data_IF_588185072435
#
_entry.id   IF_588185072435
#
_cell.length_a   1.000
_cell.length_b   1.000
_cell.length_c   1.000
_cell.angle_alpha   90.00
_cell.angle_beta   90.00
_cell.angle_gamma   90.00
#
_symmetry.space_group_name_H-M   'P 1'
#
loop_
_entity.id
_entity.type
_entity.pdbx_description
1 polymer ?
#
# COMPACT_ATOMS: atom_id res chain seq x y z
N UNK A 1 -29.60 10.71 4.38
CA UNK A 1 -28.58 12.23 3.80
C UNK A 1 -27.33 11.91 3.90
N UNK A 2 -26.59 11.82 3.27
CA UNK A 2 -24.91 11.38 3.22
C UNK A 2 -24.43 12.19 4.56
N UNK A 3 -23.28 11.34 4.99
CA UNK A 3 -22.26 12.56 6.13
C UNK A 3 -21.88 13.13 4.77
N UNK A 4 -20.72 14.42 5.37
CA UNK A 4 -20.67 15.32 4.74
C UNK A 4 -18.80 14.24 4.86
N UNK A 5 -18.11 14.07 5.52
CA UNK A 5 -17.20 13.06 5.98
C UNK A 5 -17.11 11.65 6.10
N UNK A 6 -16.20 10.38 6.26
CA UNK A 6 -16.52 9.05 6.33
C UNK A 6 -14.89 8.97 7.07
N UNK A 7 -15.05 8.31 8.74
CA UNK A 7 -13.66 8.33 8.87
C UNK A 7 -13.12 6.94 9.23
N UNK A 8 -12.55 6.55 9.46
CA UNK A 8 -12.17 4.72 9.02
C UNK A 8 -11.05 4.10 9.51
N UNK A 9 -10.74 3.28 10.00
CA UNK A 9 -10.09 2.49 10.30
C UNK A 9 -9.45 1.52 8.91
N UNK A 10 -8.62 1.48 8.53
CA UNK A 10 -8.16 0.05 7.50
C UNK A 10 -8.52 -1.06 7.98
N UNK A 11 -8.24 -1.52 9.32
CA UNK A 11 -8.36 -2.82 9.95
C UNK A 11 -9.98 -2.75 10.66
N UNK A 12 -10.44 -3.25 9.70
CA UNK A 12 -12.16 -3.58 10.76
C UNK A 12 -12.18 -4.92 10.87
N UNK A 13 -13.51 -5.40 11.37
CA UNK A 13 -14.10 -6.48 11.09
C UNK A 13 -15.37 -6.65 10.47
N UNK A 14 -15.32 -7.73 9.35
CA UNK A 14 -15.22 -8.68 9.99
C UNK A 14 -13.70 -9.97 10.06
N UNK A 15 -13.04 -9.08 8.78
CA UNK A 15 -11.88 -10.04 8.28
C UNK A 15 -10.16 -9.29 8.88
N UNK A 16 -10.84 -8.45 9.83
CA UNK A 16 -9.06 -7.26 10.31
C UNK A 16 -8.48 -7.21 9.88
N UNK A 17 -8.48 -7.42 8.08
CA UNK A 17 -7.58 -7.12 7.01
C UNK A 17 -7.49 -5.79 6.42
N UNK A 18 -7.80 -5.32 5.84
CA UNK A 18 -7.96 -4.17 5.49
C UNK A 18 -9.70 -3.86 4.61
N UNK A 19 -10.49 -3.97 5.18
CA UNK A 19 -12.52 -4.34 5.17
C UNK A 19 -12.29 -2.80 5.18
N UNK A 20 -11.69 -2.10 5.99
CA UNK A 20 -12.18 -0.20 6.26
C UNK A 20 -11.74 0.61 4.60
N UNK A 21 -10.47 0.06 4.89
CA UNK A 21 -9.65 0.31 2.83
C UNK A 21 -10.83 0.43 1.99
N UNK A 22 -11.21 -1.02 2.15
CA UNK A 22 -12.32 -1.27 1.04
C UNK A 22 -13.44 -0.76 0.92
N UNK A 23 -13.86 -0.41 1.95
CA UNK A 23 -15.19 0.21 2.37
C UNK A 23 -14.59 1.86 1.92
N UNK A 24 -13.67 2.37 2.10
CA UNK A 24 -13.55 3.68 1.67
C UNK A 24 -13.70 4.08 0.41
N UNK A 25 -12.94 2.79 -0.28
CA UNK A 25 -12.59 3.12 -1.82
C UNK A 25 -14.07 2.41 -2.47
N UNK A 26 -14.89 1.98 -1.69
CA UNK A 26 -16.40 1.78 -2.45
C UNK A 26 -17.35 2.49 -2.12
N UNK A 27 -16.95 3.47 -0.84
CA UNK A 27 -17.58 4.60 -0.77
C UNK A 27 -17.30 5.99 -1.90
N UNK A 28 -15.84 6.08 -2.24
CA UNK A 28 -15.61 6.75 -2.99
C UNK A 28 -15.86 6.80 -4.33
N UNK A 29 -16.38 5.49 -4.84
CA UNK A 29 -17.15 4.98 -5.84
C UNK A 29 -18.50 5.26 -6.29
N UNK A 30 -18.95 5.34 -5.57
CA UNK A 30 -20.52 5.59 -5.15
C UNK A 30 -21.18 6.72 -4.78
N UNK A 31 -20.25 7.71 -4.23
CA UNK A 31 -20.17 8.84 -3.16
C UNK A 31 -19.24 9.27 -3.34
N UNK A 32 -18.88 10.20 -4.72
CA UNK A 32 -17.38 10.98 -4.47
C UNK A 32 -17.55 12.01 -4.22
N UNK A 33 -18.45 12.70 -3.84
CA UNK A 33 -18.57 13.79 -3.23
C UNK A 33 -18.47 13.85 -1.46
N UNK A 34 -18.29 12.54 -0.81
CA UNK A 34 -18.37 12.25 0.84
C UNK A 34 -16.64 12.33 0.71
N UNK A 35 -15.80 12.99 2.05
CA UNK A 35 -14.79 13.12 2.10
C UNK A 35 -14.57 11.92 2.67
N UNK A 36 -12.99 11.85 3.05
CA UNK A 36 -12.41 10.13 3.27
C UNK A 36 -11.27 10.30 4.05
N UNK A 37 -11.51 9.87 5.19
CA UNK A 37 -10.40 9.78 6.67
C UNK A 37 -9.33 8.45 7.05
N UNK A 38 -8.67 7.74 6.31
CA UNK A 38 -8.51 6.70 6.91
C UNK A 38 -7.74 6.40 7.37
N UNK A 39 -7.41 5.78 9.17
CA UNK A 39 -6.99 6.06 9.98
C UNK A 39 -6.06 4.62 9.90
N UNK A 40 -4.72 4.39 10.38
CA UNK A 40 -3.70 3.41 10.20
C UNK A 40 -2.83 3.41 11.10
N UNK A 41 -2.64 2.26 12.21
CA UNK A 41 -1.51 1.39 12.81
C UNK A 41 -0.28 1.55 12.24
N UNK A 42 0.17 1.47 11.04
CA UNK A 42 0.93 1.04 10.37
C UNK A 42 1.64 1.66 8.97
N UNK A 43 2.37 1.94 8.82
CA UNK A 43 2.62 2.70 7.56
C UNK A 43 2.60 1.56 6.50
N UNK A 44 1.43 2.24 5.52
CA UNK A 44 1.62 1.15 4.46
C UNK A 44 1.25 2.30 2.79
N UNK A 45 2.32 2.25 2.22
CA UNK A 45 2.24 3.20 0.74
C UNK A 45 1.21 2.49 -0.03
N UNK A 46 0.87 0.86 0.12
CA UNK A 46 0.12 0.52 -1.16
C UNK A 46 -1.46 0.66 -0.56
N UNK A 47 -1.60 0.82 0.35
CA UNK A 47 -3.03 1.45 0.45
C UNK A 47 -3.21 2.70 0.75
N UNK A 48 -2.37 3.80 1.29
CA UNK A 48 -2.32 4.81 0.47
C UNK A 48 -2.65 5.30 -0.96
N UNK A 49 -1.40 4.66 -1.66
CA UNK A 49 -1.60 5.15 -3.30
C UNK A 49 -2.49 4.85 -3.49
N UNK A 50 -3.52 3.64 -3.23
CA UNK A 50 -4.92 3.01 -3.80
C UNK A 50 -5.82 3.93 -3.43
N UNK A 51 -5.90 4.54 -2.01
CA UNK A 51 -6.57 5.49 -1.74
C UNK A 51 -6.28 7.15 -1.95
N UNK A 52 -5.45 7.42 -2.29
CA UNK A 52 -4.93 8.61 -3.05
C UNK A 52 -4.74 8.77 -4.60
N UNK A 53 -4.34 7.43 -5.57
CA UNK A 53 -4.76 7.30 -6.35
C UNK A 53 -5.89 7.05 -7.16
N UNK A 54 -6.89 7.04 -6.38
CA UNK A 54 -8.14 6.88 -6.99
C UNK A 54 -8.47 8.55 -7.92
N UNK A 55 -8.89 7.77 -9.35
CA UNK A 55 -9.76 8.62 -9.85
C UNK A 55 -10.63 9.64 -10.05
N UNK A 56 -10.53 10.53 -8.97
CA UNK A 56 -11.95 11.02 -8.56
C UNK A 56 -12.48 12.19 -9.35
N UNK A 57 -13.43 12.49 -9.26
CA UNK A 57 -13.76 13.88 -10.33
C UNK A 57 -13.05 15.00 -9.82
N UNK A 58 -13.15 16.07 -10.40
CA UNK A 58 -12.35 17.78 -9.46
C UNK A 58 -13.46 18.20 -8.39
N UNK A 59 -14.32 17.80 -8.25
CA UNK A 59 -15.38 18.06 -7.28
C UNK A 59 -15.68 16.98 -6.22
N UNK A 60 -14.96 16.22 -6.16
CA UNK A 60 -14.61 15.29 -5.43
C UNK A 60 -14.22 15.76 -3.88
N UNK A 61 -14.95 14.84 -2.90
CA UNK A 61 -14.57 15.38 -1.14
C UNK A 61 -13.13 14.82 -0.89
N UNK A 62 -12.62 15.78 -0.52
CA UNK A 62 -11.43 15.44 0.24
C UNK A 62 -10.80 13.85 0.67
N UNK A 63 -9.33 13.56 0.57
CA UNK A 63 -8.85 12.49 0.76
C UNK A 63 -7.85 12.32 1.98
N UNK A 64 -7.97 11.64 3.16
CA UNK A 64 -6.76 11.89 4.53
C UNK A 64 -6.37 10.49 4.87
N UNK A 65 -5.31 10.50 4.80
CA UNK A 65 -4.34 9.03 5.14
C UNK A 65 -3.65 9.23 6.14
N UNK A 66 -4.31 9.28 7.95
CA UNK A 66 -3.10 9.52 8.67
C UNK A 66 -2.64 7.98 9.46
N UNK A 67 -2.04 8.16 10.31
CA UNK A 67 -1.19 7.20 11.34
C UNK A 67 -2.14 7.33 12.33
N UNK A 68 -2.74 6.47 13.56
CA UNK A 68 -3.16 6.42 14.77
C UNK A 68 -2.39 6.97 15.92
N UNK A 69 -1.32 6.99 15.97
CA UNK A 69 -0.32 7.49 16.65
C UNK A 69 -0.59 8.99 16.61
N UNK A 70 -0.68 9.49 15.12
CA UNK A 70 -0.58 10.72 15.12
C UNK A 70 -1.96 11.65 15.59
N UNK A 71 -2.93 11.00 15.90
CA UNK A 71 -4.58 11.19 16.11
C UNK A 71 -4.66 11.53 18.12
N UNK A 72 -3.45 11.24 18.36
CA UNK A 72 -3.03 11.89 19.83
C UNK A 72 -3.27 13.40 20.34
N UNK A 73 -2.72 14.11 18.95
CA UNK A 73 -2.77 15.92 19.37
C UNK A 73 -4.06 15.98 18.44
N UNK A 74 -5.03 16.21 19.44
CA UNK A 74 -6.62 16.68 18.73
C UNK A 74 -6.79 17.78 18.10
N UNK A 75 -6.04 18.86 18.18
CA UNK A 75 -5.50 19.96 17.67
C UNK A 75 -5.23 19.45 15.91
N UNK A 76 -4.48 18.51 15.79
CA UNK A 76 -3.63 18.61 14.58
C UNK A 76 -4.69 17.77 13.87
N UNK A 77 -5.47 16.51 14.72
CA UNK A 77 -6.14 15.72 13.39
C UNK A 77 -7.55 16.63 13.50
N UNK A 78 -7.90 17.46 14.11
CA UNK A 78 -9.29 18.20 13.41
C UNK A 78 -8.40 19.57 12.60
N UNK A 79 -7.64 19.77 12.83
CA UNK A 79 -6.73 20.61 11.40
C UNK A 79 -6.42 19.99 9.93
N UNK A 80 -6.22 18.65 9.91
CA UNK A 80 -5.99 17.82 9.23
C UNK A 80 -7.53 17.32 8.38
N UNK A 81 -8.65 17.12 9.21
CA UNK A 81 -10.02 17.13 9.04
C UNK A 81 -10.81 17.82 8.25
N UNK A 82 -10.49 19.05 8.84
CA UNK A 82 -10.94 20.55 7.79
C UNK A 82 -10.15 20.40 6.25
N UNK A 83 -8.97 20.56 6.35
CA UNK A 83 -8.24 20.14 5.26
C UNK A 83 -9.34 19.28 3.73
N UNK A 84 -9.31 18.19 4.91
CA UNK A 84 -10.13 17.20 4.04
C UNK A 84 -11.61 16.96 3.60
N UNK A 85 -12.61 17.76 4.58
CA UNK A 85 -13.46 18.37 4.68
C UNK A 85 -13.72 19.76 3.60
N UNK A 86 -12.59 20.11 3.47
CA UNK A 86 -12.50 21.11 2.39
C UNK A 86 -12.06 20.90 0.76
N UNK A 87 -12.28 19.31 0.80
CA UNK A 87 -11.59 18.71 -0.70
C UNK A 87 -9.65 18.80 -0.77
N UNK A 88 -9.24 18.92 0.17
CA UNK A 88 -7.89 18.67 0.02
C UNK A 88 -7.67 17.43 0.51
N UNK A 89 -6.25 17.27 0.35
CA UNK A 89 -5.89 15.77 0.51
C UNK A 89 -4.38 16.13 1.55
N UNK A 90 -4.34 15.14 2.38
CA UNK A 90 -3.70 14.95 4.16
C UNK A 90 -2.90 13.77 3.78
N UNK A 91 -1.60 13.65 4.43
CA UNK A 91 -1.00 12.32 4.19
C UNK A 91 -0.04 12.94 5.68
N UNK A 92 0.21 11.52 6.12
CA UNK A 92 1.01 11.54 7.72
C UNK A 92 2.76 11.28 6.35
N UNK A 93 3.39 12.48 6.81
CA UNK A 93 4.73 12.20 6.09
C UNK A 93 5.74 10.88 6.26
N UNK A 94 5.47 10.03 7.58
CA UNK A 94 6.06 9.04 7.04
C UNK A 94 5.42 7.87 5.84
N UNK A 95 4.16 8.27 6.11
CA UNK A 95 3.54 7.41 4.76
C UNK A 95 3.76 8.15 3.49
N UNK A 96 3.97 9.23 3.51
CA UNK A 96 4.43 9.83 2.14
C UNK A 96 5.98 9.65 1.59
N UNK A 97 6.42 9.72 2.90
CA UNK A 97 8.06 8.71 2.50
C UNK A 97 7.92 7.64 1.68
N UNK A 98 7.34 6.63 2.70
CA UNK A 98 7.20 5.61 1.66
C UNK A 98 6.60 5.46 0.67
N UNK A 99 5.34 6.03 0.29
CA UNK A 99 5.11 5.74 -1.40
C UNK A 99 5.78 6.69 -1.76
N UNK A 100 6.54 7.30 -1.87
CA UNK A 100 7.88 7.95 -3.08
C UNK A 100 8.86 7.17 -2.91
N UNK A 101 9.47 6.19 -1.30
CA UNK A 101 10.13 5.03 -2.04
C UNK A 101 9.62 3.88 -2.85
N UNK A 102 8.15 3.77 -2.53
CA UNK A 102 7.71 2.78 -3.14
C UNK A 102 7.43 3.16 -4.92
N UNK A 103 7.07 4.47 -5.46
CA UNK A 103 7.25 4.64 -6.56
C UNK A 103 8.57 5.02 -7.36
N UNK A 104 9.43 5.12 -6.54
CA UNK A 104 10.96 4.63 -7.61
C UNK A 104 11.32 2.94 -7.52
N UNK A 105 10.68 2.52 -7.83
CA UNK A 105 10.66 1.19 -7.91
C UNK A 105 11.80 0.15 -7.22
N UNK A 106 11.15 -0.10 -6.13
CA UNK A 106 11.95 -1.26 -4.98
C UNK A 106 12.74 -1.77 -5.44
N UNK A 107 12.57 -2.21 -7.15
CA UNK A 107 13.55 -3.36 -7.69
C UNK A 107 15.02 -2.52 -7.90
N UNK A 108 15.05 -1.54 -8.03
CA UNK A 108 16.58 -0.28 -7.45
C UNK A 108 16.90 -0.79 -6.02
N UNK A 109 16.53 -0.68 -5.48
CA UNK A 109 16.67 -1.40 -3.86
C UNK A 109 17.10 -2.83 -3.59
N UNK A 110 17.17 -3.69 -4.53
CA UNK A 110 17.23 -5.38 -4.65
C UNK A 110 18.55 -5.58 -4.65
N UNK A 111 19.24 -6.55 -3.67
CA UNK A 111 20.52 -7.13 -4.48
C UNK A 111 20.17 -7.92 -5.37
N UNK A 112 21.47 -8.19 -6.05
CA UNK A 112 21.52 -8.80 -7.42
C UNK A 112 21.19 -10.17 -7.15
N UNK A 113 21.09 -11.06 -5.91
CA UNK A 113 20.25 -12.28 -5.64
C UNK A 113 19.16 -12.05 -4.97
N UNK A 114 18.46 -10.53 -4.73
CA UNK A 114 16.91 -11.00 -4.86
C UNK A 114 16.85 -10.44 -5.68
N UNK A 115 17.15 -9.97 -6.87
CA UNK A 115 16.57 -9.55 -7.90
C UNK A 115 16.62 -11.19 -8.66
N UNK A 116 17.74 -11.57 -8.32
CA UNK A 116 18.05 -13.26 -9.61
C UNK A 116 16.59 -14.13 -8.93
N UNK A 117 16.38 -13.98 -7.47
CA UNK A 117 14.95 -14.80 -6.71
C UNK A 117 13.90 -14.15 -7.49
N UNK A 118 13.79 -13.05 -7.50
CA UNK A 118 12.33 -12.46 -8.26
C UNK A 118 12.24 -12.60 -10.03
N UNK A 119 13.06 -12.53 -10.48
CA UNK A 119 13.39 -13.34 -12.05
C UNK A 119 13.10 -14.90 -12.13
N UNK A 120 13.17 -15.97 -10.96
CA UNK A 120 12.53 -16.97 -11.03
C UNK A 120 11.40 -17.05 -10.68
N UNK A 121 10.92 -16.23 -9.64
CA UNK A 121 9.71 -15.80 -9.33
C UNK A 121 8.79 -15.84 -10.45
N UNK A 122 9.27 -14.73 -11.10
CA UNK A 122 8.53 -14.36 -12.38
C UNK A 122 8.47 -15.48 -13.72
N UNK A 123 9.33 -16.53 -13.96
CA UNK A 123 9.15 -17.26 -14.52
C UNK A 123 8.04 -18.66 -14.18
N UNK A 124 7.66 -18.55 -12.94
CA UNK A 124 6.58 -19.45 -12.26
C UNK A 124 7.58 -20.60 -11.33
N UNK A 125 8.46 -20.73 -11.17
CA UNK A 125 9.09 -21.09 -10.36
C UNK A 125 8.80 -21.32 -8.65
N UNK A 126 8.83 -22.10 -8.18
CA UNK A 126 8.23 -22.17 -6.36
C UNK A 126 9.73 -22.31 -6.08
N UNK A 127 9.44 -22.18 -4.38
CA UNK A 127 10.46 -21.54 -3.57
C UNK A 127 11.97 -22.62 -3.35
N UNK A 128 11.55 -24.20 -3.87
CA UNK A 128 11.88 -25.08 -3.86
C UNK A 128 12.65 -25.56 -5.04
N UNK A 129 11.96 -25.02 -5.91
CA UNK A 129 12.74 -25.21 -7.45
C UNK A 129 13.46 -23.95 -7.41
N UNK A 130 13.26 -23.07 -7.28
CA UNK A 130 14.23 -21.80 -7.02
C UNK A 130 16.11 -22.29 -5.96
N UNK A 131 15.44 -23.08 -4.64
CA UNK A 131 16.41 -23.61 -4.33
C UNK A 131 17.55 -24.36 -4.39
N UNK A 132 16.69 -25.41 -5.49
CA UNK A 132 17.64 -26.06 -6.03
C UNK A 132 17.85 -25.80 -7.87
N UNK A 133 17.66 -24.27 -7.90
CA UNK A 133 18.23 -23.75 -9.25
C UNK A 133 19.43 -22.89 -8.66
N UNK A 134 19.57 -22.14 -7.56
CA UNK A 134 20.45 -20.96 -6.59
C UNK A 134 21.50 -22.08 -6.04
N UNK A 135 21.50 -23.18 -6.01
CA UNK A 135 22.38 -24.22 -4.72
C UNK A 135 21.94 -23.59 -3.21
N UNK A 136 20.81 -23.47 -2.87
CA UNK A 136 20.95 -22.24 -1.75
C UNK A 136 19.94 -23.28 -0.92
N UNK A 137 20.01 -22.73 0.70
CA UNK A 137 18.54 -23.54 1.38
C UNK A 137 17.58 -23.00 0.98
N UNK A 138 16.37 -23.59 1.14
CA UNK A 138 15.00 -23.20 0.96
C UNK A 138 14.52 -21.96 2.32
N UNK A 139 15.06 -21.97 3.57
CA UNK A 139 15.14 -20.83 4.26
C UNK A 139 15.86 -19.65 3.82
N UNK A 140 17.32 -19.85 2.98
CA UNK A 140 17.84 -18.55 2.12
C UNK A 140 16.97 -18.35 1.55
N UNK A 141 16.02 -18.84 0.45
CA UNK A 141 15.14 -18.56 -0.55
C UNK A 141 14.23 -17.57 0.52
N UNK A 142 13.39 -18.55 1.38
CA UNK A 142 12.36 -17.59 1.71
C UNK A 142 12.62 -16.18 2.81
N UNK A 143 13.90 -16.37 3.02
CA UNK A 143 14.67 -14.73 3.48
C UNK A 143 14.33 -13.96 2.40
N UNK A 144 14.75 -14.18 1.04
CA UNK A 144 15.34 -13.46 -0.02
C UNK A 144 14.00 -13.00 -0.59
N UNK A 145 13.04 -14.05 -0.48
CA UNK A 145 11.52 -13.62 -0.68
C UNK A 145 10.83 -12.41 0.33
N UNK A 146 11.39 -12.56 1.20
CA UNK A 146 10.89 -11.51 2.64
C UNK A 146 11.05 -10.20 2.02
N UNK A 147 12.28 -10.31 2.41
CA UNK A 147 12.99 -9.12 2.09
C UNK A 147 12.49 -8.25 0.24
N UNK A 148 12.05 -8.99 -0.77
CA UNK A 148 12.04 -8.68 -1.96
C UNK A 148 10.41 -8.12 -1.74
N UNK A 149 9.66 -8.98 -0.59
CA UNK A 149 8.41 -7.84 -0.52
C UNK A 149 8.21 -6.60 0.45
N UNK A 150 9.38 -6.81 1.66
CA UNK A 150 9.35 -5.45 2.21
C UNK A 150 10.11 -4.23 1.53
N UNK A 151 11.17 -4.71 0.62
CA UNK A 151 11.71 -3.84 -0.19
C UNK A 151 11.05 -3.40 -1.38
N UNK A 152 9.89 -4.15 -1.50
CA UNK A 152 8.64 -3.78 -3.03
C UNK A 152 7.64 -3.03 -1.57
N UNK A 153 7.53 -2.59 -0.65
CA UNK A 153 6.09 -2.74 0.09
C UNK A 153 4.92 -3.35 0.31
N UNK A 154 5.19 -4.90 -0.24
CA UNK A 154 3.83 -5.51 0.24
C UNK A 154 3.30 -5.85 1.13
N UNK A 155 2.60 -5.70 1.81
CA UNK A 155 2.22 -5.37 3.19
C UNK A 155 1.85 -6.92 3.58
N UNK A 156 2.23 -7.12 4.70
CA UNK A 156 2.08 -8.91 5.08
C UNK A 156 1.09 -9.61 4.83
N UNK A 157 -0.27 -8.64 5.21
CA UNK A 157 -1.68 -8.75 5.16
C UNK A 157 -2.04 -9.31 3.62
N UNK A 158 -1.48 -8.98 2.93
CA UNK A 158 -1.80 -9.09 1.29
C UNK A 158 -1.71 -10.46 0.88
N UNK A 159 -2.82 -11.06 0.62
CA UNK A 159 -2.82 -12.83 -0.14
C UNK A 159 -1.95 -13.06 -1.27
N UNK A 160 -1.90 -11.68 -2.40
CA UNK A 160 -1.12 -11.99 -3.13
C UNK A 160 0.15 -11.25 -3.33
N UNK A 161 1.15 -11.37 -2.47
CA UNK A 161 2.17 -10.35 -2.49
C UNK A 161 3.43 -10.85 -3.57
N UNK A 162 3.33 -12.32 -4.02
CA UNK A 162 4.01 -13.07 -5.18
C UNK A 162 3.84 -12.64 -6.30
N UNK A 163 2.09 -12.66 -6.78
CA UNK A 163 1.82 -11.63 -7.84
C UNK A 163 1.86 -10.37 -7.95
N UNK A 164 2.16 -9.89 -7.13
CA UNK A 164 2.58 -8.42 -6.92
C UNK A 164 4.05 -8.20 -7.62
N UNK A 165 4.61 -8.87 -6.62
CA UNK A 165 5.97 -8.61 -6.84
C UNK A 165 6.48 -8.85 -8.63
N UNK A 166 5.93 -10.03 -8.75
CA UNK A 166 6.01 -10.90 -10.27
C UNK A 166 5.94 -9.33 -11.13
N UNK A 167 4.46 -8.78 -11.07
CA UNK A 167 3.55 -8.03 -12.09
C UNK A 167 4.41 -6.52 -11.64
N UNK A 168 4.66 -6.57 -10.94
CA UNK A 168 6.09 -4.63 -10.67
C UNK A 168 7.45 -5.63 -11.02
N UNK A 169 7.69 -6.41 -11.07
CA UNK A 169 9.05 -6.60 -12.03
C UNK A 169 8.95 -6.65 -13.93
N UNK A 170 7.51 -7.51 -13.89
CA UNK A 170 7.31 -7.17 -15.39
C UNK A 170 6.95 -6.11 -16.08
N UNK A 171 6.49 -5.16 -15.15
CA UNK A 171 6.10 -3.77 -15.64
C UNK A 171 6.97 -2.76 -15.48
N UNK A 172 8.32 -2.88 -15.29
CA UNK A 172 10.00 -1.98 -14.85
C UNK A 172 10.24 -2.50 -16.43
N UNK A 173 10.14 -4.03 -16.71
CA UNK A 173 11.15 -4.82 -17.82
C UNK A 173 10.62 -4.20 -19.64
N UNK A 174 8.89 -3.66 -19.31
CA UNK A 174 8.55 -3.51 -20.47
C UNK A 174 8.41 -1.68 -20.48
N UNK A 175 8.67 -0.96 -20.24
CA UNK A 175 9.41 0.39 -19.96
C UNK A 175 10.68 1.04 -20.71
N UNK A 176 11.71 -0.35 -20.95
CA UNK A 176 12.75 0.26 -21.05
C UNK A 176 13.11 -0.21 -22.83
#
# INVERSE_FOLDING_TARGET
>A
RLPDAVITDVRMPPSMRNDGLEAALDIRRRHPAVSIMVLSQYVSAAYAQQLLASDAPADAGGTGYLLKDRVSEVADFLGSLRVVLAGGMVTDPEVARAMVRSSRSGLADLTPRELEVLELMARGLSNSQISAQMVVSGAAVAKHVSAIFLKLGLDPSEENRRVRAILAFLGDGLSR
#
